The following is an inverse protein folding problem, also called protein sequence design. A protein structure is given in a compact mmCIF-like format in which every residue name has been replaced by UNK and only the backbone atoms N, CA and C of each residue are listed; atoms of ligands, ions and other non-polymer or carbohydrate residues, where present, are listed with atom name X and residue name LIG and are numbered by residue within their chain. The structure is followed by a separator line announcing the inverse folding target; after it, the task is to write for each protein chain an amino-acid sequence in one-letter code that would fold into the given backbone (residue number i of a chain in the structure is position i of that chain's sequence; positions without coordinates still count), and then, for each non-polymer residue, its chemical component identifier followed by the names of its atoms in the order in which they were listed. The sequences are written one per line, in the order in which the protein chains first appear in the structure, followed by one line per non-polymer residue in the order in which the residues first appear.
data_IF_473782504836
#
_entry.id   IF_473782504836
#
_cell.length_a   1.000
_cell.length_b   1.000
_cell.length_c   1.000
_cell.angle_alpha   90.00
_cell.angle_beta   90.00
_cell.angle_gamma   90.00
#
_symmetry.space_group_name_H-M   'P 1'
#
loop_
_entity.id
_entity.type
_entity.pdbx_description
1 polymer ?
#
# COMPACT_ATOMS: atom_id res chain seq x y z
N UNK A 1 -0.79 0.04 3.09
CA UNK A 1 -2.22 -0.54 4.08
C UNK A 1 -3.13 0.26 3.88
N UNK A 2 -3.59 1.29 4.70
CA UNK A 2 -4.10 2.41 5.60
C UNK A 2 -4.53 3.77 4.44
N UNK A 3 -3.62 3.51 3.00
CA UNK A 3 -3.59 4.77 2.32
C UNK A 3 -4.46 4.06 1.16
N UNK A 4 -4.02 2.76 0.39
CA UNK A 4 -4.22 2.02 -0.40
C UNK A 4 -4.96 0.84 -0.59
N UNK A 5 -5.18 0.62 0.67
CA UNK A 5 -5.54 -0.81 0.91
C UNK A 5 -5.09 -2.23 0.95
N UNK A 6 -3.70 -2.22 0.57
CA UNK A 6 -2.79 -3.23 -0.38
C UNK A 6 -2.86 -4.14 0.79
N UNK A 7 -2.89 -5.56 1.04
CA UNK A 7 -3.02 -6.57 1.68
C UNK A 7 -1.44 -6.68 2.16
N UNK A 8 -1.03 -6.91 3.34
CA UNK A 8 0.83 -6.80 3.85
C UNK A 8 1.52 -8.14 2.81
N UNK A 9 0.98 -9.31 2.64
CA UNK A 9 1.73 -9.98 1.70
C UNK A 9 2.41 -8.93 0.03
N UNK A 10 1.30 -8.67 -0.34
CA UNK A 10 1.31 -7.74 -1.50
C UNK A 10 2.50 -6.39 -0.77
N UNK A 11 2.45 -5.82 0.03
CA UNK A 11 3.51 -4.51 0.32
C UNK A 11 4.79 -4.98 0.72
N UNK A 12 4.90 -6.49 1.75
CA UNK A 12 6.39 -6.53 2.00
C UNK A 12 6.64 -7.13 1.05
N UNK A 13 6.40 -7.63 -0.31
CA UNK A 13 7.21 -7.79 -1.64
C UNK A 13 6.53 -7.14 -2.66
N UNK A 14 6.90 -5.48 -2.45
CA UNK A 14 6.86 -4.37 -3.21
C UNK A 14 8.66 -4.10 -3.20
N UNK A 15 8.71 -3.77 -4.90
CA UNK A 15 10.26 -3.54 -5.17
C UNK A 15 10.52 -2.19 -5.45
N UNK A 16 11.75 -1.87 -5.13
CA UNK A 16 11.87 -0.38 -5.30
C UNK A 16 11.34 0.06 -6.89
N UNK A 17 11.27 -0.41 -7.70
CA UNK A 17 11.34 0.02 -8.84
C UNK A 17 9.65 0.09 -9.23
N UNK A 18 8.76 -0.51 -8.49
CA UNK A 18 7.11 0.38 -7.98
C UNK A 18 6.99 1.89 -7.92
N UNK A 19 8.13 2.51 -7.40
CA UNK A 19 8.17 3.74 -6.79
C UNK A 19 8.66 4.53 -7.95
N UNK A 20 7.78 5.36 -9.06
CA UNK A 20 8.31 6.50 -9.64
C UNK A 20 8.99 8.03 -8.88
N UNK A 21 9.90 8.19 -8.17
CA UNK A 21 9.99 9.34 -7.35
C UNK A 21 10.55 10.54 -8.57
N UNK A 22 9.88 11.27 -9.13
CA UNK A 22 10.52 12.79 -9.63
C UNK A 22 10.54 14.17 -8.58
N UNK A 23 10.97 14.78 -9.11
CA UNK A 23 11.62 16.42 -8.20
C UNK A 23 9.98 16.86 -7.65
N UNK A 24 8.83 16.40 -8.86
CA UNK A 24 7.47 17.09 -8.80
C UNK A 24 5.95 16.59 -8.14
N UNK A 25 6.70 14.95 -8.48
CA UNK A 25 5.58 13.77 -8.05
C UNK A 25 6.26 12.65 -7.47
N UNK A 26 5.30 11.92 -6.46
CA UNK A 26 5.79 10.38 -6.54
C UNK A 26 4.91 9.62 -6.74
N UNK A 27 5.23 8.55 -7.46
CA UNK A 27 4.13 8.19 -8.28
C UNK A 27 4.22 5.93 -7.58
N UNK A 28 3.10 5.46 -7.60
CA UNK A 28 3.29 3.87 -7.04
C UNK A 28 2.80 3.46 -7.97
N UNK A 29 3.41 1.99 -8.05
CA UNK A 29 2.31 1.08 -9.39
C UNK A 29 2.16 -0.11 -8.18
N UNK A 30 0.61 -0.17 -8.38
CA UNK A 30 -0.01 -1.23 -7.62
C UNK A 30 -0.65 -1.84 -8.20
N UNK A 31 -0.91 -1.55 -9.15
CA UNK A 31 -1.87 -2.52 -9.97
C UNK A 31 -1.45 -2.17 -11.83
N UNK A 32 -2.85 -1.73 -12.27
CA UNK A 32 -2.29 -1.42 -14.15
C UNK A 32 -1.80 0.04 -14.16
N UNK A 33 -2.42 0.86 -13.22
CA UNK A 33 -1.89 2.18 -13.50
C UNK A 33 -1.55 2.74 -12.17
N UNK A 34 -0.22 3.43 -12.65
CA UNK A 34 0.45 3.92 -11.38
C UNK A 34 -0.57 5.10 -10.63
N UNK A 35 -0.41 5.39 -9.29
CA UNK A 35 -1.42 5.97 -8.08
C UNK A 35 -0.78 7.02 -7.24
N UNK A 36 -0.40 8.51 -7.48
CA UNK A 36 -0.28 9.62 -6.81
C UNK A 36 0.17 9.28 -5.49
N UNK A 37 1.19 9.65 -4.96
CA UNK A 37 1.33 9.45 -3.61
C UNK A 37 1.15 10.94 -3.28
N UNK A 38 0.25 10.94 -1.84
CA UNK A 38 0.30 12.40 -1.38
C UNK A 38 1.36 13.49 -0.74
N UNK A 39 1.61 14.47 -0.49
CA UNK A 39 2.84 14.96 -0.25
C UNK A 39 3.85 14.26 1.25
N UNK A 40 2.83 14.04 2.53
CA UNK A 40 3.15 13.79 3.89
C UNK A 40 4.33 12.66 3.65
N UNK A 41 3.36 11.47 2.70
CA UNK A 41 3.39 9.99 2.55
C UNK A 41 4.86 10.23 1.47
N UNK A 42 4.44 10.88 0.59
CA UNK A 42 5.74 10.85 -1.09
C UNK A 42 7.11 11.00 -0.09
N UNK A 43 7.19 11.98 0.80
CA UNK A 43 8.49 12.39 1.65
C UNK A 43 8.54 11.41 2.76
N UNK A 44 8.10 10.58 3.07
CA UNK A 44 8.32 9.54 3.80
C UNK A 44 8.95 8.58 3.16
N UNK A 45 8.51 8.31 1.76
CA UNK A 45 8.26 6.97 1.13
C UNK A 45 10.21 6.98 0.45
N UNK A 46 10.03 8.76 0.33
CA UNK A 46 11.71 9.11 -0.66
C UNK A 46 12.83 8.76 0.52
N UNK A 47 12.36 9.17 1.90
CA UNK A 47 13.32 9.34 2.79
C UNK A 47 13.67 7.35 2.88
N UNK A 48 12.49 6.85 3.00
CA UNK A 48 12.77 5.09 3.33
C UNK A 48 13.59 4.62 1.98
N UNK A 49 13.26 5.24 0.74
CA UNK A 49 13.91 4.20 -0.27
C UNK A 49 15.97 5.07 -0.14
N UNK A 50 16.14 5.93 0.22
CA UNK A 50 17.47 6.49 0.81
C UNK A 50 17.77 5.82 1.24
N UNK A 51 16.88 5.10 3.02
CA UNK A 51 17.82 4.47 4.68
C UNK A 51 17.02 3.43 4.84
N UNK A 52 16.67 2.71 3.64
CA UNK A 52 16.35 1.15 3.71
C UNK A 52 17.24 0.35 5.04
N UNK A 53 16.21 -0.28 5.91
CA UNK A 53 16.75 -0.72 6.89
C UNK A 53 17.18 -2.37 6.29
N UNK A 54 17.59 -2.94 7.06
CA UNK A 54 18.69 -4.51 6.87
C UNK A 54 19.69 -4.15 5.72
N UNK A 55 20.17 -3.23 5.43
CA UNK A 55 20.99 -3.39 4.61
C UNK A 55 22.37 -3.13 5.13
N UNK A 56 23.24 -3.59 5.04
CA UNK A 56 24.86 -3.37 6.19
C UNK A 56 25.98 -3.17 5.09
N UNK A 57 25.73 -2.86 4.15
CA UNK A 57 26.62 -2.54 2.67
C UNK A 57 26.09 -1.57 1.50
N UNK A 58 26.50 -0.61 0.94
CA UNK A 58 26.47 0.00 0.04
C UNK A 58 25.96 -0.50 -0.80
N UNK A 59 27.05 -1.39 -1.48
CA UNK A 59 26.62 -2.78 -2.33
C UNK A 59 25.22 -3.51 -1.66
N UNK A 60 24.76 -3.94 -0.70
CA UNK A 60 23.46 -4.96 -0.51
C UNK A 60 22.43 -3.66 -0.89
N UNK A 61 22.99 -2.25 -1.03
CA UNK A 61 21.85 -1.22 -1.08
C UNK A 61 21.88 -1.21 -2.16
N UNK A 62 22.59 -1.33 -3.32
CA UNK A 62 22.46 -0.50 -5.08
C UNK A 62 21.69 -2.34 -5.42
N UNK A 63 22.59 -3.44 -4.88
CA UNK A 63 21.79 -4.42 -5.47
C UNK A 63 20.34 -5.28 -4.91
N UNK A 64 19.80 -4.95 -3.92
CA UNK A 64 18.47 -5.28 -3.22
C UNK A 64 17.35 -5.05 -3.73
N UNK A 65 16.25 -5.82 -4.63
CA UNK A 65 15.17 -4.98 -5.29
C UNK A 65 13.79 -4.49 -4.22
N UNK A 66 14.13 -5.13 -3.03
CA UNK A 66 12.96 -4.95 -2.45
C UNK A 66 12.71 -3.19 -1.27
N UNK A 67 11.37 -3.08 -1.85
CA UNK A 67 11.31 -1.89 -0.62
C UNK A 67 11.38 -2.27 0.36
N UNK A 68 11.37 -3.39 0.97
CA UNK A 68 11.08 -3.48 2.50
C UNK A 68 12.06 -4.86 2.66
N UNK A 69 13.28 -4.66 2.79
CA UNK A 69 14.34 -5.63 2.68
C UNK A 69 14.09 -6.59 4.22
N UNK A 70 14.54 -7.87 4.00
CA UNK A 70 14.30 -8.83 5.44
C UNK A 70 15.71 -8.67 5.76
N UNK A 71 15.72 -9.36 7.01
CA UNK A 71 17.23 -10.22 7.28
C UNK A 71 18.28 -11.01 6.64
N UNK A 72 17.11 -11.57 6.18
CA UNK A 72 18.11 -12.22 4.86
C UNK A 72 18.44 -12.14 3.81
N UNK A 73 19.30 -12.20 3.04
CA UNK A 73 20.20 -11.65 1.96
C UNK A 73 18.99 -11.97 0.89
N UNK A 74 18.82 -10.95 0.15
CA UNK A 74 18.10 -11.23 -1.03
C UNK A 74 16.43 -11.17 -1.15
N UNK A 75 16.07 -11.07 0.58
CA UNK A 75 14.77 -11.26 0.84
C UNK A 75 14.10 -10.16 1.38
N UNK A 76 12.87 -10.06 1.05
CA UNK A 76 11.95 -9.02 1.36
C UNK A 76 11.27 -9.79 2.89
N UNK A 77 11.01 -8.49 3.50
CA UNK A 77 10.52 -8.48 5.18
C UNK A 77 9.20 -9.31 5.00
N UNK A 78 9.24 -10.25 6.31
CA UNK A 78 8.37 -11.12 6.54
C UNK A 78 6.60 -10.19 6.82
N UNK A 79 5.48 -10.63 6.11
CA UNK A 79 4.58 -10.06 6.29
C UNK A 79 3.90 -10.20 7.95
N UNK A 80 4.67 -11.09 8.42
CA UNK A 80 3.97 -11.62 9.40
C UNK A 80 4.64 -10.45 10.21
N UNK A 81 5.54 -10.26 10.06
CA UNK A 81 6.96 -9.19 10.69
C UNK A 81 5.80 -7.99 10.97
N UNK A 82 6.05 -7.44 9.37
CA UNK A 82 4.81 -6.33 9.51
C UNK A 82 3.07 -6.32 10.47
N UNK A 83 2.69 -7.49 10.39
CA UNK A 83 1.47 -7.91 10.88
C UNK A 83 1.52 -7.33 12.57
N UNK A 84 2.90 -8.00 12.88
CA UNK A 84 3.29 -8.17 14.56
C UNK A 84 3.22 -6.60 14.84
N UNK A 85 3.93 -6.15 14.09
CA UNK A 85 4.28 -4.75 14.19
C UNK A 85 3.11 -3.61 14.80
N UNK A 86 2.25 -3.78 13.34
CA UNK A 86 1.31 -3.15 13.74
C UNK A 86 -0.04 -3.32 14.65
N UNK A 87 -0.39 -4.16 14.73
CA UNK A 87 -0.91 -5.11 16.21
C UNK A 87 -0.19 -5.02 17.37
N UNK A 88 0.85 -4.89 17.59
CA UNK A 88 1.83 -4.02 19.02
C UNK A 88 1.35 -2.21 19.14
N UNK A 89 0.99 -1.84 18.02
CA UNK A 89 0.28 -0.50 17.77
C UNK A 89 -1.62 -0.45 18.05
N UNK A 90 -1.83 -1.48 18.16
CA UNK A 90 -3.37 -1.32 18.48
C UNK A 90 -3.81 -1.53 16.97
N UNK A 91 -3.32 -1.70 15.52
CA UNK A 91 -3.64 -1.53 14.24
C UNK A 91 -4.84 -3.10 14.01
N UNK A 92 -5.93 -3.12 13.70
CA UNK A 92 -6.58 -4.14 12.71
C UNK A 92 -6.05 -4.14 11.84
N UNK A 93 -5.44 -5.36 10.72
CA UNK A 93 -5.02 -5.54 9.46
C UNK A 93 -5.99 -5.50 8.65
N UNK A 94 -7.05 -6.34 8.84
CA UNK A 94 -7.95 -6.26 8.27
C UNK A 94 -9.45 -5.54 8.35
N UNK A 95 -9.60 -4.94 9.54
CA UNK A 95 -10.58 -4.01 9.91
C UNK A 95 -10.02 -2.60 9.05
N UNK A 96 -8.46 -2.05 9.35
CA UNK A 96 -7.90 -0.86 8.67
C UNK A 96 -7.75 -1.16 6.84
N UNK A 97 -7.63 -2.27 6.33
CA UNK A 97 -7.32 -2.62 5.10
C UNK A 97 -9.04 -2.44 4.29
N UNK A 98 -10.06 -2.82 4.89
CA UNK A 98 -11.18 -2.73 4.59
C UNK A 98 -12.19 -1.24 4.72
N UNK A 99 -11.80 -0.65 5.34
CA UNK A 99 -12.16 0.75 5.85
C UNK A 99 -11.51 1.75 4.82
N UNK A 100 -9.87 1.30 4.63
CA UNK A 100 -10.00 2.19 2.95
C UNK A 100 -9.97 1.82 2.00
N UNK A 101 -10.41 0.23 1.65
CA UNK A 101 -11.09 0.30 0.24
C UNK A 101 -12.04 0.73 -0.11
N UNK A 102 -13.22 0.86 1.32
CA UNK A 102 -14.42 1.17 1.07
C UNK A 102 -14.74 2.66 1.24
N UNK A 103 -13.77 3.93 1.72
CA UNK A 103 -13.71 5.17 1.84
C UNK A 103 -12.57 5.49 0.59
N UNK A 104 -11.84 4.71 -0.53
CA UNK A 104 -11.26 5.20 -1.95
C UNK A 104 -12.97 4.47 -2.83
N UNK A 105 -13.34 3.51 -2.78
CA UNK A 105 -14.33 3.31 -3.66
C UNK A 105 -15.92 4.05 -3.37
N UNK A 106 -15.98 4.92 -2.31
CA UNK A 106 -16.55 5.93 -1.94
C UNK A 106 -16.07 7.48 -2.86
N UNK A 107 -15.23 7.61 -2.76
CA UNK A 107 -14.94 8.52 -3.47
C UNK A 107 -14.42 8.63 -5.00
N UNK A 108 -13.60 7.49 -5.60
CA UNK A 108 -13.44 7.34 -6.91
C UNK A 108 -14.12 5.51 -7.48
N UNK A 109 -14.88 6.11 -8.97
CA UNK A 109 -15.21 4.83 -9.10
C UNK A 109 -14.56 3.80 -9.01
N UNK A 110 -15.06 2.30 -8.62
CA UNK A 110 -15.08 1.30 -8.20
C UNK A 110 -13.74 0.79 -9.93
N UNK A 111 -14.26 0.83 -11.21
CA UNK A 111 -13.25 0.04 -12.29
C UNK A 111 -12.06 1.34 -11.88
N UNK A 112 -11.64 2.36 -11.35
CA UNK A 112 -10.68 3.24 -11.43
C UNK A 112 -9.54 2.25 -10.21
N UNK A 113 -10.34 2.06 -9.38
CA UNK A 113 -9.91 1.71 -7.75
C UNK A 113 -8.93 0.33 -8.50
N UNK A 114 -9.99 -0.46 -8.75
CA UNK A 114 -9.58 -1.80 -9.41
C UNK A 114 -8.23 -1.55 -10.28
N UNK A 115 -8.40 -0.59 -11.43
CA UNK A 115 -7.22 -0.54 -11.91
C UNK A 115 -5.78 -0.55 -11.43
N UNK A 116 -5.56 0.89 -10.60
CA UNK A 116 -4.85 1.69 -9.49
C UNK A 116 -4.17 0.68 -8.82
N UNK A 117 -5.09 -0.49 -7.78
CA UNK A 117 -4.68 -0.83 -6.54
C UNK A 117 -4.76 -2.97 -7.13
N UNK A 118 -4.63 -2.97 -8.50
CA UNK A 118 -4.97 -4.54 -8.70
C UNK A 118 -5.81 -5.20 -8.76
N UNK A 119 -7.05 -4.44 -7.75
CA UNK A 119 -8.01 -5.42 -7.07
C UNK A 119 -8.91 -5.94 -8.26
N UNK A 120 -9.69 -6.89 -7.95
CA UNK A 120 -10.72 -7.33 -9.13
C UNK A 120 -12.16 -6.01 -9.16
N UNK A 121 -13.22 -6.42 -10.49
CA UNK A 121 -13.88 -4.81 -10.47
C UNK A 121 -14.73 -5.50 -9.40
N UNK A 122 -15.13 -7.05 -9.18
CA UNK A 122 -16.05 -8.05 -8.50
C UNK A 122 -15.94 -7.25 -7.04
N UNK A 123 -14.23 -7.26 -6.32
CA UNK A 123 -14.06 -7.21 -5.24
C UNK A 123 -14.66 -5.66 -5.00
N UNK A 124 -13.93 -4.66 -6.06
CA UNK A 124 -14.61 -2.90 -6.07
C UNK A 124 -16.00 -2.77 -5.84
N UNK A 125 -16.64 -3.12 -6.87
CA UNK A 125 -17.88 -3.29 -6.52
C UNK A 125 -18.37 -3.59 -5.02
N UNK A 126 -17.68 -4.80 -4.93
CA UNK A 126 -18.90 -5.12 -3.73
C UNK A 126 -18.98 -4.49 -2.37
N UNK A 127 -17.56 -3.91 -2.02
CA UNK A 127 -17.22 -2.84 -1.14
C UNK A 127 -17.65 -1.30 -1.59
N UNK A 128 -18.33 -0.58 -2.90
CA UNK A 128 -18.77 0.08 -2.92
C UNK A 128 -20.44 0.34 -2.76
N UNK A 129 -21.08 -1.08 -2.88
CA UNK A 129 -22.17 -1.55 -2.24
C UNK A 129 -22.26 -1.57 -0.59
N UNK A 130 -21.04 -1.71 -0.14
CA UNK A 130 -21.23 -1.98 1.26
C UNK A 130 -21.27 -0.44 1.93
N UNK A 131 -20.41 0.38 1.36
CA UNK A 131 -20.06 1.70 1.22
C UNK A 131 -21.48 2.74 0.77
N UNK A 132 -22.11 2.36 0.33
CA UNK A 132 -23.84 2.81 -0.35
C UNK A 132 -24.91 2.39 1.00
N UNK A 133 -24.73 1.04 1.59
CA UNK A 133 -25.60 0.69 2.72
C UNK A 133 -25.61 1.59 3.74
N UNK A 134 -23.88 1.82 4.28
CA UNK A 134 -23.72 2.62 5.42
C UNK A 134 -24.47 3.88 5.40
N UNK A 135 -24.40 4.81 3.82
CA UNK A 135 -25.30 5.82 3.58
C UNK A 135 -26.35 6.13 3.53
N UNK A 136 -27.33 5.00 3.34
CA UNK A 136 -28.75 4.81 3.20
C UNK A 136 -29.72 4.71 4.98
N UNK A 137 -28.74 4.26 5.42
CA UNK A 137 -29.01 3.89 6.90
C UNK A 137 -28.85 5.63 7.52
N UNK A 138 -28.19 6.59 7.19
CA UNK A 138 -28.05 7.82 7.95
C UNK A 138 -29.33 8.85 7.65
N UNK A 139 -29.60 8.16 6.11
CA UNK A 139 -30.92 9.14 5.19
C UNK A 139 -32.52 8.85 5.76
N UNK A 140 -32.73 7.72 6.85
CA UNK A 140 -33.81 7.10 7.40
C UNK A 140 -33.70 6.91 8.89
#
# INVERSE_FOLDING_TARGET
MLLYAQPLVRIAALKTTAIDATDDEVRITLGADAAPVPVPFAEMLTDHLHNRTNLRTGAAMASNPWLFPGRNAGKHLDPQTIQMRLHNRGISVLGARNSALQNLVAEIPPPVVANLLGYSHTCTHYHAQLAAQTWARYVT
#
